data_IF_381269747480
#
_entry.id   IF_381269747480
#
_cell.length_a   1.000
_cell.length_b   1.000
_cell.length_c   1.000
_cell.angle_alpha   90.00
_cell.angle_beta   90.00
_cell.angle_gamma   90.00
#
_symmetry.space_group_name_H-M   'P 1'
#
loop_
_entity.id
_entity.type
_entity.pdbx_description
1 polymer ?
#
# COMPACT_ATOMS: atom_id res chain seq x y z
N UNK A 1 11.62 -9.94 11.32
CA UNK A 1 11.60 -11.30 10.90
C UNK A 1 10.84 -10.79 9.59
N UNK A 2 11.26 -11.25 8.55
CA UNK A 2 11.34 -11.46 7.21
C UNK A 2 11.89 -12.11 6.19
N UNK A 3 13.05 -13.08 6.59
CA UNK A 3 13.69 -13.53 5.80
C UNK A 3 13.43 -15.30 5.30
N UNK A 4 11.94 -15.70 5.74
CA UNK A 4 11.36 -16.83 5.09
C UNK A 4 10.66 -16.04 3.95
N UNK A 5 10.14 -15.02 4.24
CA UNK A 5 9.42 -14.34 2.81
C UNK A 5 9.84 -14.20 1.69
N UNK A 6 11.42 -13.35 2.21
CA UNK A 6 12.64 -13.42 1.40
C UNK A 6 13.12 -14.42 0.36
N UNK A 7 13.13 -15.33 0.94
CA UNK A 7 13.87 -16.83 0.96
C UNK A 7 12.99 -17.57 -0.24
N UNK A 8 11.24 -17.55 -0.07
CA UNK A 8 9.76 -18.05 -0.48
C UNK A 8 10.05 -17.94 -2.15
N UNK A 9 9.93 -18.86 -3.07
CA UNK A 9 9.77 -18.61 -4.72
C UNK A 9 8.97 -18.21 -4.63
N UNK A 10 8.52 -17.23 -6.01
CA UNK A 10 7.71 -16.74 -6.36
C UNK A 10 7.02 -17.66 -7.64
N UNK A 11 6.26 -18.14 -7.55
CA UNK A 11 5.41 -19.12 -8.39
C UNK A 11 5.61 -18.43 -9.65
N UNK A 12 5.59 -17.01 -10.44
CA UNK A 12 4.96 -16.05 -11.54
C UNK A 12 6.76 -16.31 -11.71
N UNK A 13 7.59 -15.85 -11.01
CA UNK A 13 9.04 -15.51 -11.55
C UNK A 13 9.81 -16.48 -11.41
N UNK A 14 9.77 -17.69 -10.65
CA UNK A 14 10.55 -18.91 -10.29
C UNK A 14 11.95 -18.56 -9.81
N UNK A 15 11.45 -17.25 -9.00
CA UNK A 15 12.51 -16.43 -8.05
C UNK A 15 12.69 -16.35 -6.89
N UNK A 16 13.22 -16.24 -5.97
CA UNK A 16 13.08 -15.56 -4.52
C UNK A 16 12.75 -14.00 -4.69
N UNK A 17 11.72 -13.48 -4.02
CA UNK A 17 11.84 -12.04 -3.82
C UNK A 17 13.13 -11.33 -3.44
N UNK A 18 14.15 -11.35 -3.40
CA UNK A 18 15.41 -10.75 -3.05
C UNK A 18 16.38 -10.98 -4.47
N UNK A 19 16.26 -12.21 -5.23
CA UNK A 19 16.82 -12.37 -6.43
C UNK A 19 16.06 -11.54 -7.61
N UNK A 20 14.97 -11.11 -7.38
CA UNK A 20 13.98 -10.53 -8.28
C UNK A 20 14.25 -8.89 -8.02
N UNK A 21 14.31 -8.49 -6.49
CA UNK A 21 14.61 -7.09 -5.81
C UNK A 21 15.85 -6.58 -6.56
N UNK A 22 17.07 -7.22 -6.47
CA UNK A 22 18.35 -7.00 -7.33
C UNK A 22 18.22 -6.75 -8.39
N UNK A 23 17.45 -7.79 -9.75
CA UNK A 23 17.01 -7.23 -10.87
C UNK A 23 16.60 -5.93 -11.11
N UNK A 24 15.44 -5.86 -10.28
CA UNK A 24 14.18 -4.67 -10.36
C UNK A 24 15.20 -3.19 -9.94
N UNK A 25 15.91 -3.06 -9.02
CA UNK A 25 16.39 -2.47 -8.52
C UNK A 25 17.53 -1.69 -9.16
N UNK A 26 17.97 -2.03 -10.59
CA UNK A 26 18.42 -1.00 -11.48
C UNK A 26 17.25 -0.01 -12.44
N UNK A 27 15.83 -0.67 -12.39
CA UNK A 27 14.71 0.09 -13.16
C UNK A 27 14.02 0.93 -12.20
N UNK A 28 14.43 0.91 -10.82
CA UNK A 28 13.55 1.33 -9.39
C UNK A 28 14.06 3.05 -9.84
N UNK A 29 13.12 3.80 -9.80
CA UNK A 29 13.11 5.13 -9.51
C UNK A 29 13.75 5.66 -8.13
N UNK A 30 14.44 6.70 -7.84
CA UNK A 30 14.74 7.32 -6.95
C UNK A 30 13.66 7.41 -5.71
N UNK A 31 13.64 7.37 -4.56
CA UNK A 31 12.63 7.47 -3.75
C UNK A 31 12.12 8.84 -3.85
N UNK A 32 10.52 9.13 -3.74
CA UNK A 32 10.51 10.41 -3.65
C UNK A 32 10.90 11.31 -2.22
N UNK A 33 11.49 12.65 -2.33
CA UNK A 33 11.94 13.47 -1.43
C UNK A 33 10.95 13.50 -0.46
N UNK A 34 9.45 13.56 -0.63
CA UNK A 34 8.55 13.68 0.35
C UNK A 34 7.68 12.30 0.87
N UNK A 35 7.59 12.07 2.11
CA UNK A 35 6.55 10.65 2.16
C UNK A 35 5.66 10.32 1.35
N UNK A 36 6.20 9.36 0.50
CA UNK A 36 4.72 8.58 -0.15
C UNK A 36 3.64 8.31 0.32
N UNK A 37 2.60 9.19 0.73
CA UNK A 37 1.15 8.74 1.72
C UNK A 37 0.43 7.65 0.49
N UNK A 38 0.53 6.42 1.20
CA UNK A 38 -0.08 5.70 -0.25
C UNK A 38 -1.77 5.36 1.37
N UNK A 39 -1.54 6.05 2.41
CA UNK A 39 -2.99 5.57 2.78
C UNK A 39 -4.46 6.68 1.91
N UNK A 40 -5.19 5.60 1.99
CA UNK A 40 -6.55 6.05 1.22
C UNK A 40 -7.08 7.25 2.65
N UNK A 41 -7.35 8.43 2.00
CA UNK A 41 -7.84 9.25 2.88
C UNK A 41 -8.74 9.74 1.54
N UNK A 42 -9.99 10.31 1.95
CA UNK A 42 -11.69 10.59 1.68
C UNK A 42 -12.36 11.71 2.23
N UNK A 43 -12.15 12.79 1.41
CA UNK A 43 -13.20 13.86 2.52
C UNK A 43 -14.13 14.78 1.61
N UNK A 44 -15.39 14.49 2.83
CA UNK A 44 -16.54 14.74 2.48
C UNK A 44 -16.92 15.74 3.52
N UNK A 45 -17.91 16.00 2.44
CA UNK A 45 -19.05 17.03 3.37
C UNK A 45 -19.79 16.18 4.13
N UNK A 46 -19.41 16.93 5.44
CA UNK A 46 -20.67 16.07 7.09
C UNK A 46 -21.96 17.59 6.95
N UNK A 47 -23.35 16.52 6.70
CA UNK A 47 -24.56 17.37 6.92
C UNK A 47 -24.31 18.41 8.49
N UNK A 48 -25.25 18.82 8.89
CA UNK A 48 -25.47 19.28 9.85
C UNK A 48 -25.66 18.70 11.22
N UNK A 49 -25.78 17.54 10.81
CA UNK A 49 -25.95 16.22 11.80
C UNK A 49 -24.52 15.30 11.88
N UNK A 50 -23.71 15.74 11.63
CA UNK A 50 -22.42 14.73 12.23
C UNK A 50 -22.58 13.60 11.96
N UNK A 51 -23.50 13.32 11.24
CA UNK A 51 -23.28 11.62 10.49
C UNK A 51 -23.02 11.32 8.89
N UNK A 52 -22.36 10.49 8.67
CA UNK A 52 -21.44 10.48 7.18
C UNK A 52 -22.24 8.56 6.70
N UNK A 53 -22.37 8.45 5.68
CA UNK A 53 -22.40 7.11 5.05
C UNK A 53 -21.40 6.33 4.74
N UNK A 54 -21.04 5.72 4.88
CA UNK A 54 -19.80 4.76 4.66
C UNK A 54 -19.94 3.13 4.97
N UNK A 55 -20.12 2.72 3.12
CA UNK A 55 -20.25 1.58 3.00
C UNK A 55 -21.98 1.01 2.91
N UNK A 56 -22.64 1.99 3.13
CA UNK A 56 -23.87 1.30 3.58
C UNK A 56 -24.70 1.64 5.37
N UNK A 57 -23.61 2.19 6.12
CA UNK A 57 -23.75 1.99 7.45
C UNK A 57 -23.53 3.88 7.53
N UNK A 58 -24.59 4.06 8.77
CA UNK A 58 -24.31 5.61 9.08
C UNK A 58 -23.22 6.05 10.27
N UNK A 59 -22.50 6.58 10.14
CA UNK A 59 -21.02 6.89 11.46
C UNK A 59 -21.19 8.40 11.40
N UNK A 60 -21.39 8.51 12.95
CA UNK A 60 -21.14 9.83 13.33
C UNK A 60 -19.32 10.38 12.90
N UNK A 61 -18.89 11.68 12.94
CA UNK A 61 -18.02 12.25 12.70
C UNK A 61 -17.44 12.99 14.47
#
# INVERSE_FOLDING_TARGET
MAEFADKRELRQFRQTPEQRLALEQEHLQPLPDTDFDTNYFDIRHVPWDSYIEVGGNRCSV
#
